data_IF_942881564971
#
_entry.id   IF_942881564971
#
_cell.length_a   1.000
_cell.length_b   1.000
_cell.length_c   1.000
_cell.angle_alpha   90.00
_cell.angle_beta   90.00
_cell.angle_gamma   90.00
#
_symmetry.space_group_name_H-M   'P 1'
#
loop_
_entity.id
_entity.type
_entity.pdbx_description
1 polymer ?
#
# COMPACT_ATOMS: atom_id res chain seq x y z
N UNK A 1 7.99 7.64 5.32
CA UNK A 1 7.94 6.47 4.66
C UNK A 1 5.92 6.28 4.02
N UNK A 2 5.49 6.12 4.37
CA UNK A 2 4.57 5.79 4.47
C UNK A 2 3.68 6.99 3.80
N UNK A 3 3.68 7.44 4.07
CA UNK A 3 3.29 9.19 3.08
C UNK A 3 3.56 9.73 1.65
N UNK A 4 4.88 8.90 1.44
CA UNK A 4 5.84 9.01 0.04
C UNK A 4 5.41 8.04 -0.73
N UNK A 5 4.51 7.14 0.13
CA UNK A 5 3.90 5.69 -0.90
C UNK A 5 2.71 6.28 -1.13
N UNK A 6 2.16 6.52 -0.21
CA UNK A 6 0.58 7.08 -0.68
C UNK A 6 0.35 7.93 -2.15
N UNK A 7 1.57 9.04 -1.91
CA UNK A 7 1.96 10.10 -2.58
C UNK A 7 1.97 9.33 -4.03
N UNK A 8 2.87 8.27 -3.92
CA UNK A 8 3.35 7.30 -5.41
C UNK A 8 2.55 6.89 -5.71
N UNK A 9 1.44 6.24 -5.17
CA UNK A 9 0.36 5.58 -5.44
C UNK A 9 -0.75 6.67 -5.78
N UNK A 10 -1.01 8.14 -5.31
CA UNK A 10 -1.83 8.88 -5.67
C UNK A 10 -1.56 9.33 -6.99
N UNK A 11 -0.52 9.29 -7.46
CA UNK A 11 0.35 10.02 -8.30
C UNK A 11 0.09 9.21 -9.89
N UNK A 12 0.54 7.48 -9.15
CA UNK A 12 0.81 6.36 -10.29
C UNK A 12 -0.58 6.02 -10.52
N UNK A 13 -1.49 6.11 -9.79
CA UNK A 13 -3.08 5.49 -10.02
C UNK A 13 -3.41 6.46 -9.95
N UNK A 14 -3.77 7.89 -10.16
CA UNK A 14 -4.30 8.91 -10.55
C UNK A 14 -5.68 9.06 -9.80
N UNK A 15 -5.18 8.67 -8.25
CA UNK A 15 -6.47 8.74 -7.23
C UNK A 15 -6.31 9.83 -5.93
N UNK A 16 -7.37 10.57 -5.97
CA UNK A 16 -7.11 11.20 -4.32
C UNK A 16 -6.51 10.36 -3.51
N UNK A 17 -5.11 11.56 -2.74
CA UNK A 17 -4.12 11.08 -1.88
C UNK A 17 -5.61 10.93 -0.56
N UNK A 18 -6.35 11.61 -0.38
CA UNK A 18 -7.47 11.45 0.64
C UNK A 18 -7.90 10.25 0.91
N UNK A 19 -8.36 9.70 -0.26
CA UNK A 19 -9.16 8.32 -0.37
C UNK A 19 -7.89 7.02 0.44
N UNK A 20 -6.54 7.13 0.05
CA UNK A 20 -5.17 6.29 0.95
C UNK A 20 -5.17 6.58 2.16
N UNK A 21 -5.36 7.79 2.62
CA UNK A 21 -5.67 8.25 4.10
C UNK A 21 -7.01 8.04 4.60
N UNK A 22 -8.17 7.07 3.84
CA UNK A 22 -9.18 7.30 4.45
C UNK A 22 -10.12 7.84 5.05
N UNK A 23 -9.72 9.13 4.00
CA UNK A 23 -10.59 10.15 4.27
C UNK A 23 -12.17 10.46 3.34
N UNK A 24 -11.78 9.66 2.26
CA UNK A 24 -12.88 9.46 0.97
C UNK A 24 -12.85 8.27 0.88
N UNK A 25 -14.45 7.82 0.78
CA UNK A 25 -14.70 6.22 0.67
C UNK A 25 -14.15 5.85 -1.22
N UNK A 26 -13.61 4.34 -0.44
CA UNK A 26 -13.32 3.74 -2.29
C UNK A 26 -14.88 3.91 -2.71
N UNK A 27 -14.54 4.17 -4.21
CA UNK A 27 -15.78 3.67 -5.00
C UNK A 27 -15.89 2.45 -5.96
N UNK A 28 -14.89 2.12 -6.50
CA UNK A 28 -15.12 1.27 -7.28
C UNK A 28 -13.56 0.31 -7.30
N UNK A 29 -13.60 -1.06 -8.29
CA UNK A 29 -12.59 -1.82 -8.18
C UNK A 29 -11.12 -1.45 -8.46
N UNK A 30 -10.58 -0.45 -9.25
CA UNK A 30 -9.25 0.71 -9.63
C UNK A 30 -9.06 1.17 -8.46
N UNK A 31 -9.64 1.93 -7.28
CA UNK A 31 -9.40 2.56 -6.08
C UNK A 31 -9.40 1.68 -5.29
N UNK A 32 -10.39 0.07 -4.94
CA UNK A 32 -9.68 -0.75 -3.83
C UNK A 32 -8.50 -1.22 -4.43
N UNK A 33 -8.10 -1.48 -5.31
CA UNK A 33 -6.50 -2.16 -5.88
C UNK A 33 -5.18 -1.08 -5.45
N UNK A 34 -5.93 -0.05 -5.41
CA UNK A 34 -5.39 1.18 -5.40
C UNK A 34 -4.47 1.18 -3.93
N UNK A 35 -5.98 1.39 -3.35
CA UNK A 35 -6.12 1.48 -1.83
C UNK A 35 -4.68 0.17 -1.18
N UNK A 36 -5.12 -0.98 -1.54
CA UNK A 36 -4.67 -2.24 -1.27
C UNK A 36 -3.29 -2.07 -0.96
N UNK A 37 -3.33 -1.75 -3.05
CA UNK A 37 -1.40 -1.55 -3.05
C UNK A 37 -0.72 -0.59 -2.09
N UNK A 38 -0.94 0.24 -1.55
CA UNK A 38 -0.72 1.28 -0.87
C UNK A 38 -0.26 0.73 0.47
N UNK A 39 -1.49 -0.04 1.33
CA UNK A 39 -1.30 -0.88 2.44
C UNK A 39 -0.48 -1.46 2.33
N UNK A 40 0.17 -2.96 1.09
CA UNK A 40 1.00 -3.56 0.95
C UNK A 40 2.37 -3.38 0.89
N UNK A 41 2.19 -1.98 0.27
CA UNK A 41 3.81 -1.09 0.23
C UNK A 41 4.58 -1.09 1.21
N UNK A 42 3.30 -0.35 1.45
CA UNK A 42 3.68 0.21 3.29
C UNK A 42 4.61 -0.99 3.92
N UNK A 43 3.86 -2.26 3.98
CA UNK A 43 4.25 -3.15 4.65
C UNK A 43 5.51 -3.71 4.67
N UNK A 44 5.73 -3.76 2.81
CA UNK A 44 7.04 -4.01 2.22
C UNK A 44 8.08 -3.55 2.77
N UNK A 45 7.70 -2.52 2.64
CA UNK A 45 9.09 -1.46 2.58
C UNK A 45 9.08 -0.75 3.91
N UNK A 46 8.61 -1.22 4.71
CA UNK A 46 8.33 -1.32 6.29
C UNK A 46 10.28 -1.25 7.17
N UNK A 47 11.01 -0.58 7.67
CA UNK A 47 12.29 -0.61 7.68
C UNK A 47 12.38 -2.04 8.58
N UNK A 48 11.58 -1.66 9.43
CA UNK A 48 12.18 -2.42 10.87
C UNK A 48 10.74 -4.15 10.80
N UNK A 49 9.83 -3.72 10.60
CA UNK A 49 8.97 -5.24 10.73
C UNK A 49 8.52 -5.58 12.28
N UNK A 50 8.75 -4.39 13.44
CA UNK A 50 8.39 -4.61 14.41
C UNK A 50 7.33 -4.95 14.75
N UNK A 51 6.84 -4.97 15.83
CA UNK A 51 5.39 -5.26 16.79
C UNK A 51 5.33 -4.04 16.39
N UNK A 52 3.28 -4.13 16.15
CA UNK A 52 3.12 -2.36 16.18
C UNK A 52 2.86 -1.77 14.64
N UNK A 53 3.85 -2.31 13.83
CA UNK A 53 4.56 -1.56 12.22
C UNK A 53 2.95 -1.86 11.32
N UNK A 54 2.33 -3.28 11.64
CA UNK A 54 0.84 -3.56 10.86
C UNK A 54 -0.20 -2.53 11.49
N UNK A 55 -0.21 -2.32 12.84
CA UNK A 55 -1.08 -1.04 13.52
C UNK A 55 -0.58 0.24 12.91
N UNK A 56 0.63 0.83 12.76
CA UNK A 56 0.59 1.92 12.37
C UNK A 56 0.23 2.03 10.71
N UNK A 57 0.55 1.35 9.91
CA UNK A 57 0.05 1.21 8.69
C UNK A 57 -1.65 1.24 8.74
N UNK A 58 -2.21 0.30 9.10
CA UNK A 58 -3.57 0.41 9.27
C UNK A 58 -4.24 2.11 9.85
N UNK A 59 -3.49 2.24 10.61
CA UNK A 59 -3.91 3.72 11.07
C UNK A 59 -4.10 4.81 10.09
N UNK A 60 -3.07 4.71 9.54
CA UNK A 60 -2.48 5.76 8.21
C UNK A 60 -3.22 5.44 6.96
N UNK A 61 -4.20 4.74 6.94
CA UNK A 61 -5.10 4.16 6.04
C UNK A 61 -6.33 4.37 6.42
N UNK A 62 -6.52 4.59 8.01
CA UNK A 62 -7.68 3.96 7.91
C UNK A 62 -8.60 2.91 8.29
N UNK A 63 -7.81 1.79 8.20
CA UNK A 63 -8.41 0.10 7.80
C UNK A 63 -8.44 -0.23 9.47
N UNK A 64 -9.25 -1.52 8.86
CA UNK A 64 -8.35 -2.30 10.02
C UNK A 64 -7.56 -3.22 9.82
N UNK A 65 -6.64 -3.50 11.18
CA UNK A 65 -5.31 -4.80 10.91
C UNK A 65 -5.19 -5.72 10.35
N UNK A 66 -6.64 -6.28 10.58
CA UNK A 66 -7.10 -7.44 9.38
C UNK A 66 -6.69 -7.15 8.15
N UNK A 67 -6.77 -6.12 7.60
CA UNK A 67 -6.12 -6.11 6.36
C UNK A 67 -5.05 -6.11 5.63
N UNK A 68 -4.37 -5.43 6.84
CA UNK A 68 -2.82 -5.27 6.73
C UNK A 68 -2.43 -7.06 6.65
N UNK A 69 -3.12 -7.65 7.49
CA UNK A 69 -2.80 -9.33 7.99
C UNK A 69 -2.99 -9.85 6.31
N UNK A 70 -4.26 -9.75 5.99
CA UNK A 70 -4.79 -10.18 4.75
C UNK A 70 -4.12 -10.38 3.68
N UNK A 71 -3.65 -8.98 3.37
CA UNK A 71 -3.08 -8.38 2.11
C UNK A 71 -1.65 -8.89 2.26
N UNK A 72 -0.95 -9.13 3.22
CA UNK A 72 0.40 -10.10 3.48
C UNK A 72 -0.18 -11.52 3.30
N UNK A 73 -0.93 -12.21 3.70
CA UNK A 73 -0.92 -13.23 3.58
C UNK A 73 -1.07 -13.51 1.95
N UNK A 74 -1.95 -12.63 1.27
CA UNK A 74 -2.47 -12.98 -0.30
C UNK A 74 -1.57 -12.15 -0.83
N UNK A 75 -0.40 -11.56 -0.52
CA UNK A 75 1.11 -11.84 -1.10
C UNK A 75 1.78 -12.93 -1.05
N UNK A 76 1.59 -13.66 0.09
CA UNK A 76 2.45 -14.75 0.30
C UNK A 76 2.49 -16.00 -1.11
N UNK A 77 1.06 -15.38 -0.82
CA UNK A 77 -0.23 -17.26 -1.64
C UNK A 77 -0.09 -16.99 -3.17
N UNK A 78 -0.78 -15.97 -3.23
CA UNK A 78 -1.34 -15.60 -4.86
C UNK A 78 -0.28 -15.11 -5.36
N UNK A 79 0.37 -15.94 -6.68
CA UNK A 79 1.16 -15.60 -7.78
C UNK A 79 0.98 -14.14 -8.25
N UNK A 80 -0.52 -14.36 -8.85
CA UNK A 80 -1.07 -12.75 -10.15
C UNK A 80 -0.83 -11.59 -8.72
N UNK A 81 -1.14 -12.12 -7.35
CA UNK A 81 -1.60 -10.64 -6.48
C UNK A 81 0.30 -10.05 -6.22
N UNK A 82 0.98 -11.40 -6.24
CA UNK A 82 2.76 -10.78 -5.34
C UNK A 82 3.58 -10.27 -7.05
N UNK A 83 3.18 -10.77 -8.42
CA UNK A 83 3.46 -9.92 -9.34
C UNK A 83 2.82 -8.47 -9.50
N UNK A 84 1.87 -8.16 -9.23
CA UNK A 84 1.12 -7.15 -9.44
C UNK A 84 1.94 -5.96 -8.71
N UNK A 85 1.78 -6.63 -7.22
CA UNK A 85 2.30 -6.11 -5.79
C UNK A 85 3.94 -5.69 -6.28
N UNK A 86 5.04 -6.75 -6.82
CA UNK A 86 6.42 -6.92 -7.20
C UNK A 86 6.73 -5.80 -8.24
N UNK A 87 5.60 -5.42 -8.96
CA UNK A 87 6.23 -4.63 -10.51
C UNK A 87 5.97 -2.42 -9.59
N UNK A 88 5.00 -2.75 -9.10
CA UNK A 88 4.42 -1.73 -8.44
C UNK A 88 5.26 -1.44 -7.26
N UNK A 89 6.24 -2.37 -6.34
CA UNK A 89 7.27 -2.14 -5.90
C UNK A 89 8.34 -1.43 -6.67
N UNK A 90 9.02 -2.22 -7.80
CA UNK A 90 10.15 -1.93 -8.61
C UNK A 90 10.07 -0.91 -9.02
N UNK A 91 8.98 -0.12 -9.47
CA UNK A 91 8.60 1.23 -9.84
C UNK A 91 8.40 2.59 -9.00
N UNK A 92 8.59 1.86 -7.61
CA UNK A 92 8.08 2.64 -6.60
C UNK A 92 10.06 3.23 -6.20
N UNK A 93 10.90 1.59 -6.26
CA UNK A 93 12.06 2.06 -5.99
C UNK A 93 13.04 2.61 -6.99
N UNK A 94 12.97 2.54 -8.11
CA UNK A 94 13.33 3.06 -9.43
C UNK A 94 12.90 4.74 -9.41
N UNK A 95 11.48 5.08 -8.97
CA UNK A 95 11.01 6.63 -8.23
C UNK A 95 12.34 7.07 -7.19
N UNK A 96 12.32 6.80 -6.55
CA UNK A 96 12.78 7.05 -5.15
C UNK A 96 14.26 6.52 -4.36
N UNK A 97 15.04 5.68 -5.75
CA UNK A 97 16.32 5.20 -4.95
C UNK A 97 17.14 6.11 -5.97
N UNK A 98 17.00 6.77 -6.95
CA UNK A 98 17.73 7.79 -7.34
C UNK A 98 18.08 9.16 -7.31
N UNK A 99 17.21 8.87 -5.57
CA UNK A 99 17.50 10.45 -4.81
C UNK A 99 18.57 10.72 -4.03
#
# INVERSE_FOLDING_TARGET
>A
MVINIQKFISSTCNIPIDMLKGKISVKNHDQYNSYNLSIILSWLLHPTKKYGCKSTIARLHKCNMNRVHRLHNLYSKNSNFKSFVDKALQDYKITYASN
#
